data_IF_849674870461
#
_entry.id   IF_849674870461
#
_cell.length_a   1.000
_cell.length_b   1.000
_cell.length_c   1.000
_cell.angle_alpha   90.00
_cell.angle_beta   90.00
_cell.angle_gamma   90.00
#
_symmetry.space_group_name_H-M   'P 1'
#
loop_
_entity.id
_entity.type
_entity.pdbx_description
1 polymer ?
#
# COMPACT_ATOMS: atom_id res chain seq x y z
N UNK A 1 24.41 8.51 -3.68
CA UNK A 1 24.93 8.75 -2.65
C UNK A 1 24.74 8.37 -1.40
N UNK A 2 25.35 7.77 -0.25
CA UNK A 2 24.14 7.16 0.81
C UNK A 2 23.78 8.20 1.94
N UNK A 3 22.52 8.23 1.52
CA UNK A 3 21.58 9.02 2.66
C UNK A 3 22.50 9.02 4.42
N UNK A 4 22.89 10.26 4.56
CA UNK A 4 23.60 10.39 5.84
C UNK A 4 22.25 10.48 6.84
N UNK A 5 21.89 9.22 7.67
CA UNK A 5 20.58 9.12 8.98
C UNK A 5 21.65 8.98 10.08
N UNK A 6 21.95 9.93 10.43
CA UNK A 6 22.87 9.28 12.08
C UNK A 6 21.68 9.03 13.01
N UNK A 7 22.07 8.11 13.43
CA UNK A 7 20.88 7.39 14.39
C UNK A 7 19.53 7.48 14.29
N UNK A 8 19.00 7.17 12.69
CA UNK A 8 17.90 6.75 12.56
C UNK A 8 16.78 7.65 12.54
N UNK A 9 17.28 8.94 12.56
CA UNK A 9 16.30 9.97 13.28
C UNK A 9 15.60 10.85 11.89
N UNK A 10 16.00 10.43 11.24
CA UNK A 10 15.32 11.24 9.77
C UNK A 10 14.43 9.84 9.19
N UNK A 11 13.30 10.82 8.94
CA UNK A 11 11.92 9.89 8.81
C UNK A 11 12.91 9.08 6.78
N UNK A 12 12.36 7.78 6.83
CA UNK A 12 12.93 7.09 5.74
C UNK A 12 11.66 5.92 5.55
N UNK A 13 10.81 6.01 4.03
CA UNK A 13 9.83 5.22 4.09
C UNK A 13 9.88 4.11 2.71
N UNK A 14 9.90 2.72 2.61
CA UNK A 14 9.95 2.07 1.71
C UNK A 14 8.53 1.01 2.15
N UNK A 15 8.15 1.25 0.24
CA UNK A 15 7.29 0.62 -0.22
C UNK A 15 7.12 -0.68 -0.04
N UNK A 16 6.54 -1.68 0.59
CA UNK A 16 6.93 -2.82 1.08
C UNK A 16 5.64 -3.86 0.40
N UNK A 17 4.86 -2.94 -0.80
CA UNK A 17 3.76 -4.06 -1.47
C UNK A 17 4.01 -4.97 -2.01
N UNK A 18 4.56 -4.92 -3.11
CA UNK A 18 5.53 -6.22 -4.00
C UNK A 18 6.24 -7.26 -2.79
N UNK A 19 6.62 -7.16 -1.91
CA UNK A 19 6.94 -8.05 -0.63
C UNK A 19 5.57 -8.66 -0.23
N UNK A 20 4.79 -7.63 -0.06
CA UNK A 20 3.47 -8.13 0.56
C UNK A 20 2.59 -9.41 -0.55
N UNK A 21 2.70 -8.70 -1.53
CA UNK A 21 2.27 -10.20 -2.16
C UNK A 21 2.97 -11.07 -2.64
N UNK A 22 4.14 -10.98 -2.59
CA UNK A 22 4.96 -12.47 -3.09
C UNK A 22 4.51 -13.21 -1.23
N UNK A 23 4.60 -12.70 -0.24
CA UNK A 23 4.52 -13.05 1.05
C UNK A 23 3.49 -13.83 1.17
N UNK A 24 2.16 -12.94 0.95
CA UNK A 24 0.75 -13.61 1.02
C UNK A 24 0.54 -14.78 -0.14
N UNK A 25 1.57 -14.68 -0.98
CA UNK A 25 1.13 -16.09 -2.09
C UNK A 25 1.82 -17.18 -1.39
N UNK A 26 3.11 -16.86 -0.80
CA UNK A 26 3.87 -17.69 -0.21
C UNK A 26 3.47 -18.87 0.81
N UNK A 27 2.35 -17.86 1.73
CA UNK A 27 2.32 -18.34 2.95
C UNK A 27 1.14 -18.75 3.09
N UNK A 28 0.13 -18.41 2.10
CA UNK A 28 -1.75 -18.48 2.03
C UNK A 28 -1.84 -19.81 1.19
N UNK A 29 -0.96 -19.88 0.34
CA UNK A 29 -1.11 -21.00 -0.95
C UNK A 29 -1.16 -22.54 -0.17
N UNK A 30 -0.75 -22.26 0.78
CA UNK A 30 -0.07 -23.78 1.72
C UNK A 30 -0.98 -23.85 2.60
N UNK A 31 -1.95 -23.68 2.98
CA UNK A 31 -3.15 -23.48 4.06
C UNK A 31 -3.99 -24.44 3.05
N UNK A 32 -4.38 -25.51 3.79
CA UNK A 32 -5.55 -26.94 3.76
C UNK A 32 -6.19 -26.91 4.44
N UNK A 33 -7.63 -27.19 4.75
CA UNK A 33 -8.12 -27.60 5.75
C UNK A 33 -8.66 -29.21 5.55
N UNK A 34 -9.03 -29.97 6.06
CA UNK A 34 -9.51 -31.26 5.76
C UNK A 34 -10.13 -31.93 6.92
N UNK A 35 -11.71 -32.27 6.83
CA UNK A 35 -12.44 -33.08 7.81
C UNK A 35 -12.94 -34.20 7.13
N UNK A 36 -13.08 -35.27 7.33
CA UNK A 36 -13.71 -36.30 6.79
C UNK A 36 -13.57 -36.90 5.28
N UNK A 37 -14.93 -36.63 4.85
CA UNK A 37 -14.54 -36.11 2.96
C UNK A 37 -14.93 -35.30 2.58
N UNK A 38 -14.43 -34.05 3.33
CA UNK A 38 -14.66 -32.53 2.88
C UNK A 38 -12.98 -32.39 2.89
N UNK A 39 -12.58 -31.46 2.11
CA UNK A 39 -11.29 -30.89 1.99
C UNK A 39 -11.10 -29.65 1.41
N UNK A 40 -10.85 -28.65 2.11
CA UNK A 40 -10.48 -27.14 1.37
C UNK A 40 -8.99 -26.70 1.27
N UNK A 41 -8.79 -26.06 0.16
CA UNK A 41 -7.11 -25.42 -0.09
C UNK A 41 -7.44 -24.38 -0.49
N UNK A 42 -6.76 -23.38 -0.67
CA UNK A 42 -6.47 -21.88 -0.94
C UNK A 42 -5.41 -22.56 -2.55
N UNK A 43 -5.64 -21.69 -3.31
CA UNK A 43 -5.10 -22.03 -4.35
C UNK A 43 -4.40 -20.48 -4.64
N UNK A 44 -4.49 -19.56 -4.66
CA UNK A 44 -4.22 -18.75 -4.79
C UNK A 44 -4.82 -17.01 -4.64
N UNK A 45 -3.66 -16.50 -4.28
CA UNK A 45 -4.02 -14.60 -4.20
C UNK A 45 -4.57 -13.94 -5.45
N UNK A 46 -5.96 -13.81 -5.43
CA UNK A 46 -6.50 -12.84 -6.63
C UNK A 46 -6.47 -11.34 -6.63
N UNK A 47 -5.90 -11.04 -5.37
CA UNK A 47 -5.66 -9.54 -5.71
C UNK A 47 -4.91 -9.31 -3.89
N UNK A 48 -4.28 -7.82 -3.91
CA UNK A 48 -3.77 -7.38 -2.67
C UNK A 48 -3.97 -6.23 -2.89
N UNK A 49 -5.01 -5.36 -2.33
CA UNK A 49 -4.99 -4.14 -2.74
C UNK A 49 -5.17 -3.49 -1.83
N UNK A 50 -4.01 -2.10 -1.89
CA UNK A 50 -3.69 -1.59 -0.63
C UNK A 50 -2.36 -0.93 -0.58
N UNK A 51 -2.08 -0.11 0.97
CA UNK A 51 -1.34 0.56 0.98
C UNK A 51 -0.32 -0.72 2.15
N UNK A 52 1.11 -0.96 1.54
CA UNK A 52 1.71 -1.35 2.70
C UNK A 52 3.65 -0.80 2.62
N UNK A 53 3.41 0.40 3.92
CA UNK A 53 4.66 0.83 4.05
C UNK A 53 5.57 0.59 5.27
N UNK A 54 6.67 0.62 5.20
CA UNK A 54 7.65 0.05 6.50
C UNK A 54 8.75 1.57 6.46
N UNK A 55 8.29 2.07 7.67
CA UNK A 55 8.90 4.02 7.98
C UNK A 55 10.15 3.64 9.41
N UNK A 56 10.60 4.43 9.42
CA UNK A 56 11.36 4.76 10.39
C UNK A 56 11.10 6.15 10.86
N UNK A 57 11.47 5.95 12.30
CA UNK A 57 11.17 7.46 12.96
C UNK A 57 11.98 7.41 14.11
N UNK A 58 12.77 8.69 14.16
CA UNK A 58 13.09 8.66 15.67
C UNK A 58 13.89 7.22 16.30
N UNK A 59 14.46 6.51 15.23
CA UNK A 59 15.46 5.15 15.46
C UNK A 59 13.91 3.95 15.88
N UNK A 60 12.76 3.55 15.88
CA UNK A 60 12.35 3.11 15.51
C UNK A 60 11.64 2.96 14.42
N UNK A 61 11.18 1.39 14.15
CA UNK A 61 10.87 1.10 12.98
C UNK A 61 9.02 1.25 13.12
N UNK A 62 8.52 1.38 12.10
CA UNK A 62 6.74 1.94 12.13
C UNK A 62 6.23 1.08 11.02
N UNK A 63 5.76 0.27 10.85
CA UNK A 63 4.73 -0.14 9.62
C UNK A 63 3.33 0.28 9.95
N UNK A 64 2.58 1.04 8.48
CA UNK A 64 1.75 0.92 8.32
C UNK A 64 1.10 0.66 6.87
N UNK A 65 0.28 -0.38 7.34
CA UNK A 65 -0.59 -0.92 6.27
C UNK A 65 -2.21 -1.13 6.56
N UNK A 66 -2.71 -1.40 5.10
CA UNK A 66 -4.36 -1.26 4.93
C UNK A 66 -3.95 -1.73 3.97
N UNK A 67 -4.80 -2.61 3.59
CA UNK A 67 -5.08 -4.28 2.61
C UNK A 67 -6.23 -5.19 2.56
N UNK A 68 -6.95 -4.65 1.98
CA UNK A 68 -7.82 -5.67 1.12
C UNK A 68 -7.35 -6.83 0.07
N UNK A 69 -7.91 -7.69 0.81
CA UNK A 69 -7.37 -8.92 -0.24
C UNK A 69 -8.39 -10.27 -0.25
N UNK A 70 -8.12 -10.71 -1.41
CA UNK A 70 -9.13 -11.81 -2.12
C UNK A 70 -8.38 -13.25 -2.30
N UNK A 71 -8.92 -14.22 -1.87
CA UNK A 71 -8.35 -15.52 -2.20
C UNK A 71 -9.44 -16.12 -2.55
N UNK A 72 -8.73 -17.08 -3.82
CA UNK A 72 -9.59 -18.40 -4.42
C UNK A 72 -9.35 -19.91 -3.88
N UNK A 73 -10.37 -20.42 -3.22
CA UNK A 73 -10.01 -21.55 -2.68
C UNK A 73 -10.81 -22.64 -3.46
N UNK A 74 -10.52 -23.91 -3.44
CA UNK A 74 -11.04 -25.15 -4.30
C UNK A 74 -10.96 -26.12 -2.93
N UNK A 75 -11.98 -26.86 -3.20
CA UNK A 75 -12.41 -28.53 -2.11
C UNK A 75 -12.94 -29.01 -2.60
N UNK A 76 -13.16 -29.67 -1.54
CA UNK A 76 -14.38 -31.35 -2.32
C UNK A 76 -15.01 -31.62 -1.42
N UNK A 77 -16.06 -32.09 -1.63
CA UNK A 77 -17.40 -32.69 -0.43
C UNK A 77 -17.97 -33.86 -1.02
N UNK A 78 -18.22 -34.66 -0.19
CA UNK A 78 -18.70 -35.90 -0.21
C UNK A 78 -19.82 -35.98 -1.66
N UNK A 79 -20.90 -35.04 -2.05
CA UNK A 79 -21.68 -35.26 -3.32
C UNK A 79 -20.73 -34.24 -4.18
N UNK A 80 -19.83 -33.17 -3.84
CA UNK A 80 -19.35 -32.65 -5.08
C UNK A 80 -17.79 -32.68 -5.16
N UNK A 81 -17.33 -32.90 -6.36
CA UNK A 81 -15.76 -33.00 -6.04
C UNK A 81 -15.49 -32.19 -6.37
N UNK A 82 -15.62 -31.18 -7.13
CA UNK A 82 -14.90 -30.04 -7.18
C UNK A 82 -16.17 -28.43 -7.01
N UNK A 83 -15.62 -28.29 -5.56
CA UNK A 83 -16.04 -26.95 -5.34
C UNK A 83 -14.97 -25.62 -5.20
N UNK A 84 -15.48 -24.44 -5.70
CA UNK A 84 -14.38 -23.59 -6.28
C UNK A 84 -15.09 -22.28 -4.94
N UNK A 85 -14.62 -21.05 -5.16
CA UNK A 85 -15.15 -20.15 -3.99
C UNK A 85 -14.17 -19.18 -3.63
N UNK A 86 -14.11 -17.52 -3.25
CA UNK A 86 -13.54 -16.55 -2.99
C UNK A 86 -13.85 -16.45 -1.65
N UNK A 87 -12.57 -16.20 -0.96
CA UNK A 87 -12.58 -15.30 0.90
C UNK A 87 -12.24 -14.14 0.18
N UNK A 88 -12.95 -13.16 0.37
CA UNK A 88 -12.38 -11.92 0.55
C UNK A 88 -12.40 -11.21 2.20
N UNK A 89 -11.36 -10.59 2.67
CA UNK A 89 -10.83 -10.25 3.47
C UNK A 89 -10.91 -8.53 3.20
N UNK A 90 -12.04 -7.98 3.63
CA UNK A 90 -12.18 -6.18 3.12
C UNK A 90 -10.90 -5.39 3.78
N UNK A 91 -10.28 -5.70 4.78
CA UNK A 91 -9.55 -4.84 5.62
C UNK A 91 -8.63 -5.61 6.30
N UNK A 92 -7.16 -5.60 6.32
CA UNK A 92 -5.99 -6.26 6.73
C UNK A 92 -5.49 -4.72 7.12
N UNK A 93 -5.43 -4.21 8.32
CA UNK A 93 -4.40 -3.32 8.46
C UNK A 93 -3.80 -3.55 10.13
N UNK A 94 -2.59 -2.55 10.44
CA UNK A 94 -1.80 -2.28 11.41
C UNK A 94 -1.89 -2.67 12.84
N UNK A 95 -3.18 -1.99 12.62
CA UNK A 95 -4.12 -2.05 14.68
C UNK A 95 -5.08 -3.16 14.44
N UNK A 96 -4.97 -4.39 13.20
CA UNK A 96 -6.65 -5.32 13.42
C UNK A 96 -5.79 -6.33 14.10
N UNK A 97 -6.28 -6.43 14.95
CA UNK A 97 -5.95 -7.64 16.08
C UNK A 97 -6.58 -9.07 15.22
N UNK A 98 -6.01 -10.09 15.59
CA UNK A 98 -6.44 -11.65 15.37
C UNK A 98 -7.99 -11.62 15.33
N UNK A 99 -8.56 -11.33 16.22
CA UNK A 99 -10.06 -12.11 16.26
C UNK A 99 -10.78 -10.71 15.78
N UNK A 100 -10.56 -9.50 14.94
CA UNK A 100 -10.91 -8.53 14.29
C UNK A 100 -11.27 -8.51 13.32
N UNK A 101 -10.18 -9.79 12.09
CA UNK A 101 -10.83 -9.64 10.66
C UNK A 101 -11.82 -10.18 10.32
N UNK A 102 -12.51 -9.75 9.42
CA UNK A 102 -13.60 -10.45 8.70
C UNK A 102 -13.65 -11.20 7.66
N UNK A 103 -14.03 -12.12 7.56
CA UNK A 103 -13.82 -12.93 6.19
C UNK A 103 -14.99 -13.10 5.74
N UNK A 104 -15.42 -12.31 4.53
CA UNK A 104 -16.50 -12.99 3.16
C UNK A 104 -16.59 -14.16 2.58
N UNK A 105 -17.24 -14.98 2.83
CA UNK A 105 -16.91 -16.41 1.81
C UNK A 105 -18.48 -16.27 0.73
N UNK A 106 -17.37 -16.41 -0.27
CA UNK A 106 -18.62 -16.29 -1.64
C UNK A 106 -18.05 -17.83 -2.01
N UNK A 107 -19.10 -19.29 -2.09
CA UNK A 107 -19.00 -20.47 -3.08
C UNK A 107 -19.79 -19.96 -4.42
N UNK A 108 -18.86 -20.56 -5.30
CA UNK A 108 -19.72 -20.62 -6.86
C UNK A 108 -19.95 -21.65 -6.91
N UNK A 109 -21.84 -21.10 -7.66
CA UNK A 109 -22.86 -22.08 -8.10
C UNK A 109 -23.46 -22.83 -6.53
N UNK A 110 -23.69 -21.95 -5.28
CA UNK A 110 -24.24 -22.23 -3.76
C UNK A 110 -25.52 -22.96 -4.13
N UNK A 111 -25.61 -24.45 -3.90
CA UNK A 111 -26.40 -25.14 -3.58
C UNK A 111 -26.46 -25.64 -1.69
N UNK A 112 -27.72 -26.21 -1.23
CA UNK A 112 -27.53 -26.42 -0.10
C UNK A 112 -26.70 -27.69 0.45
N UNK A 113 -26.03 -28.82 -0.92
CA UNK A 113 -25.17 -29.44 -0.86
C UNK A 113 -23.76 -29.23 -0.53
N UNK A 114 -23.42 -27.90 -0.14
CA UNK A 114 -21.74 -27.25 -0.29
C UNK A 114 -21.95 -26.31 1.21
N UNK A 115 -22.97 -26.60 1.85
CA UNK A 115 -23.19 -25.98 3.13
C UNK A 115 -21.99 -26.56 4.10
N UNK A 116 -21.55 -28.11 4.09
CA UNK A 116 -20.67 -28.28 5.03
C UNK A 116 -18.96 -27.66 4.26
N UNK A 117 -18.79 -27.40 3.06
CA UNK A 117 -17.20 -26.55 3.34
C UNK A 117 -17.24 -25.43 3.66
N UNK A 118 -18.72 -24.79 3.67
CA UNK A 118 -18.68 -23.07 4.35
C UNK A 118 -18.43 -23.52 5.87
N UNK A 119 -18.92 -24.65 6.48
CA UNK A 119 -18.54 -25.02 7.92
C UNK A 119 -17.15 -25.36 8.31
N UNK A 120 -16.92 -25.72 7.26
CA UNK A 120 -14.86 -26.35 7.44
C UNK A 120 -14.20 -25.31 7.45
N UNK A 121 -14.40 -24.05 6.72
CA UNK A 121 -13.67 -23.24 6.03
C UNK A 121 -14.05 -22.62 7.19
N UNK A 122 -15.18 -22.23 8.37
CA UNK A 122 -15.08 -21.09 9.81
C UNK A 122 -14.24 -22.13 10.78
N UNK A 123 -14.33 -23.57 11.00
CA UNK A 123 -13.85 -24.00 11.41
C UNK A 123 -12.39 -24.12 11.94
N UNK A 124 -11.57 -24.66 10.38
CA UNK A 124 -10.40 -24.80 10.80
C UNK A 124 -9.61 -23.81 9.69
N UNK A 125 -10.42 -23.10 8.39
CA UNK A 125 -9.60 -22.60 7.64
C UNK A 125 -9.22 -20.86 7.98
N UNK A 126 -10.28 -20.50 8.56
CA UNK A 126 -10.66 -19.23 9.01
C UNK A 126 -9.34 -18.95 10.26
N UNK A 127 -9.11 -20.17 11.97
CA UNK A 127 -8.17 -19.95 12.35
C UNK A 127 -6.98 -19.53 11.51
N UNK A 128 -6.77 -20.81 11.01
CA UNK A 128 -4.99 -20.65 10.27
C UNK A 128 -4.72 -19.66 9.46
N UNK A 129 -5.68 -18.61 8.52
CA UNK A 129 -5.51 -17.86 7.98
C UNK A 129 -5.57 -16.37 9.33
N UNK A 130 -6.41 -16.31 10.39
CA UNK A 130 -5.83 -15.43 11.40
C UNK A 130 -4.67 -15.56 11.82
N UNK A 131 -3.99 -16.66 11.91
CA UNK A 131 -2.29 -16.86 12.84
C UNK A 131 -1.70 -16.68 11.90
N UNK A 132 -2.09 -16.60 10.61
CA UNK A 132 -1.16 -16.22 9.50
C UNK A 132 -1.09 -14.83 8.75
N UNK A 133 -1.99 -14.20 9.10
CA UNK A 133 -2.61 -12.92 9.01
C UNK A 133 -1.97 -12.22 10.02
N UNK A 134 -1.52 -12.34 11.46
CA UNK A 134 -0.83 -11.93 12.28
C UNK A 134 0.47 -11.92 12.53
N UNK A 135 1.10 -13.20 11.99
CA UNK A 135 2.55 -13.26 11.21
C UNK A 135 3.45 -12.07 10.46
N UNK A 136 1.83 -11.73 9.48
CA UNK A 136 2.52 -10.84 8.62
C UNK A 136 3.73 -9.33 9.20
N UNK A 137 2.54 -8.63 10.40
CA UNK A 137 2.98 -7.72 11.21
C UNK A 137 5.23 -8.04 11.41
N UNK A 138 5.07 -8.87 12.03
CA UNK A 138 6.05 -9.19 12.62
C UNK A 138 7.49 -9.50 11.84
N UNK A 139 6.90 -10.31 10.71
CA UNK A 139 8.16 -10.72 9.49
C UNK A 139 8.41 -9.45 8.60
N UNK A 140 6.94 -8.32 8.44
CA UNK A 140 7.28 -7.47 7.58
C UNK A 140 8.53 -6.52 8.39
N UNK A 141 8.39 -6.38 9.89
CA UNK A 141 9.45 -5.54 10.59
C UNK A 141 11.05 -5.83 10.27
N UNK A 142 10.72 -7.88 11.00
CA UNK A 142 12.21 -8.48 10.77
C UNK A 142 12.86 -8.46 9.25
N UNK A 143 12.16 -8.63 8.42
CA UNK A 143 12.76 -8.43 6.97
C UNK A 143 13.11 -6.94 6.39
N UNK A 144 12.30 -6.15 6.42
CA UNK A 144 12.46 -4.45 5.89
C UNK A 144 13.49 -4.00 7.46
N UNK A 145 13.04 -4.21 8.68
CA UNK A 145 13.45 -3.59 9.77
C UNK A 145 14.76 -3.15 9.36
N UNK A 146 15.81 -3.92 9.37
CA UNK A 146 17.23 -4.21 9.27
C UNK A 146 17.81 -3.42 7.84
N UNK A 147 17.12 -3.00 6.48
CA UNK A 147 16.96 -2.50 5.83
C UNK A 147 16.94 -1.12 5.78
N UNK A 148 15.99 -0.48 6.68
CA UNK A 148 15.66 0.77 6.43
C UNK A 148 16.35 1.36 7.99
N UNK A 149 17.26 0.54 8.65
CA UNK A 149 18.24 0.90 10.28
C UNK A 149 19.73 0.95 9.87
N UNK A 150 20.48 1.94 9.85
CA UNK A 150 21.75 1.72 10.41
C UNK A 150 22.50 1.79 11.21
N UNK A 151 23.02 0.77 11.39
CA UNK A 151 23.41 -0.19 12.62
C UNK A 151 24.17 1.16 13.64
N UNK A 152 24.16 1.20 15.35
CA UNK A 152 24.67 2.29 16.20
C UNK A 152 25.86 2.16 15.86
N UNK A 153 27.15 2.43 15.65
CA UNK A 153 28.39 2.74 15.61
C UNK A 153 29.13 3.07 14.36
N UNK A 154 28.78 2.99 13.40
CA UNK A 154 29.52 2.97 11.91
C UNK A 154 29.14 4.29 11.60
N UNK A 155 29.91 5.26 12.31
CA UNK A 155 30.33 6.64 11.89
C UNK A 155 31.49 6.23 10.74
N UNK A 156 31.30 7.26 9.41
CA UNK A 156 32.36 7.06 8.48
C UNK A 156 33.90 7.31 9.01
N UNK A 157 34.63 6.21 9.07
CA UNK A 157 35.99 6.82 9.13
C UNK A 157 36.70 7.52 8.34
N UNK A 158 37.04 8.47 8.37
CA UNK A 158 37.87 9.50 7.10
C UNK A 158 39.31 8.70 7.33
N UNK A 159 39.39 7.76 6.62
CA UNK A 159 40.97 8.23 6.26
C UNK A 159 41.50 8.65 5.17
N UNK A 160 41.83 10.14 4.86
CA UNK A 160 42.48 10.87 3.88
C UNK A 160 43.46 10.09 3.14
N UNK A 161 42.97 9.35 2.13
CA UNK A 161 44.55 8.60 1.48
C UNK A 161 44.98 9.92 0.42
N UNK A 162 46.17 9.49 0.64
CA UNK A 162 47.11 10.21 0.43
C UNK A 162 47.43 10.37 -1.12
N UNK A 163 48.10 11.75 -1.63
CA UNK A 163 48.16 11.92 -3.47
C UNK A 163 48.76 11.33 -4.08
N UNK A 164 48.12 10.50 -5.12
CA UNK A 164 49.43 9.82 -6.14
C UNK A 164 49.72 11.05 -7.20
N UNK A 165 50.75 11.13 -7.58
CA UNK A 165 51.81 11.72 -8.57
C UNK A 165 51.11 11.26 -10.06
N UNK A 166 51.00 11.89 -10.87
CA UNK A 166 51.13 10.55 -12.39
C UNK A 166 52.51 10.66 -13.30
N UNK A 167 52.55 9.48 -13.38
CA UNK A 167 53.91 9.39 -14.21
C UNK A 167 53.01 9.03 -15.87
N UNK A 168 53.61 9.77 -16.38
CA UNK A 168 54.02 9.66 -18.31
C UNK A 168 53.97 8.65 -19.03
N UNK A 169 53.65 7.75 -19.45
CA UNK A 169 53.46 7.78 -20.56
C UNK A 169 54.92 7.00 -21.92
N UNK A 170 54.06 6.16 -22.41
CA UNK A 170 54.60 5.29 -24.07
C UNK A 170 53.73 4.79 -24.73
N UNK A 171 54.02 5.36 -25.99
CA UNK A 171 52.78 5.58 -27.55
C UNK A 171 53.09 4.25 -27.99
N UNK A 172 52.43 3.99 -28.41
CA UNK A 172 51.84 3.62 -30.34
C UNK A 172 50.96 2.55 -30.63
N UNK A 173 49.88 2.78 -31.88
CA UNK A 173 49.63 3.79 -32.92
C UNK A 173 48.49 3.16 -33.50
N UNK A 174 48.04 4.32 -34.57
CA UNK A 174 46.73 4.51 -35.16
C UNK A 174 45.92 3.26 -36.19
N UNK A 175 45.12 3.33 -35.84
CA UNK A 175 44.27 3.07 -37.22
C UNK A 175 42.47 3.51 -36.70
N UNK A 176 41.82 3.87 -38.22
CA UNK A 176 40.97 5.05 -37.86
C UNK A 176 39.26 4.03 -38.05
N UNK A 177 38.75 4.47 -36.62
CA UNK A 177 37.41 4.41 -37.12
C UNK A 177 36.67 5.84 -36.33
N UNK A 178 35.75 6.79 -36.91
CA UNK A 178 35.21 7.28 -37.02
C UNK A 178 33.51 7.00 -35.62
N UNK A 179 34.21 7.27 -34.94
CA UNK A 179 32.84 7.61 -33.51
C UNK A 179 32.72 9.15 -33.32
N UNK A 180 31.44 9.60 -33.22
CA UNK A 180 30.41 10.22 -32.64
C UNK A 180 30.05 9.95 -31.75
N UNK A 181 30.62 9.91 -30.25
CA UNK A 181 30.27 9.33 -29.07
C UNK A 181 29.94 10.71 -27.99
N UNK A 182 28.29 11.19 -27.71
CA UNK A 182 28.16 11.71 -26.24
C UNK A 182 28.72 10.73 -25.03
N UNK A 183 29.07 11.39 -24.62
CA UNK A 183 29.44 10.94 -22.73
C UNK A 183 28.49 10.92 -21.82
N UNK A 184 27.73 10.81 -21.22
CA UNK A 184 26.89 10.86 -19.94
C UNK A 184 26.46 9.44 -19.47
N UNK A 185 26.21 9.31 -18.31
CA UNK A 185 26.67 7.48 -17.51
C UNK A 185 25.47 6.82 -18.30
N UNK A 186 25.39 6.31 -17.93
CA UNK A 186 24.18 4.67 -18.72
C UNK A 186 23.70 4.55 -17.29
N UNK A 187 22.50 5.61 -17.49
CA UNK A 187 20.95 5.16 -16.84
C UNK A 187 19.98 4.50 -17.50
N UNK A 188 19.96 3.65 -16.49
CA UNK A 188 18.97 2.09 -17.14
C UNK A 188 17.52 2.77 -17.13
N UNK A 189 17.34 2.83 -18.07
CA UNK A 189 15.55 3.34 -18.29
C UNK A 189 15.00 2.24 -18.65
N UNK A 190 13.44 2.69 -17.80
CA UNK A 190 12.51 1.69 -18.58
C UNK A 190 11.39 2.57 -19.23
N UNK A 191 9.83 2.15 -19.70
CA UNK A 191 9.01 2.94 -20.06
C UNK A 191 7.93 2.61 -19.70
N UNK A 192 7.06 3.39 -18.90
CA UNK A 192 6.08 3.44 -18.28
C UNK A 192 4.87 3.52 -19.04
N UNK A 193 3.54 2.55 -18.88
CA UNK A 193 2.28 3.27 -19.94
C UNK A 193 1.39 3.14 -18.96
N UNK A 194 -0.05 4.20 -19.41
CA UNK A 194 -0.98 4.19 -18.63
C UNK A 194 -1.96 4.95 -19.24
N UNK A 195 -3.57 4.62 -19.00
CA UNK A 195 -4.97 4.93 -19.11
C UNK A 195 -5.77 5.79 -18.73
N UNK A 196 -5.60 6.83 -18.89
CA UNK A 196 -6.69 7.60 -18.13
C UNK A 196 -7.80 7.96 -18.58
N UNK A 197 -9.03 7.74 -17.92
CA UNK A 197 -10.42 8.67 -18.63
C UNK A 197 -10.70 9.90 -17.96
N UNK A 198 -10.79 10.72 -19.03
CA UNK A 198 -11.77 11.86 -18.66
C UNK A 198 -13.02 12.33 -19.11
N UNK A 199 -13.56 12.75 -18.34
CA UNK A 199 -15.01 13.33 -19.08
C UNK A 199 -15.31 14.64 -19.66
N UNK A 200 -14.39 14.30 -20.57
CA UNK A 200 -14.48 15.89 -21.76
C UNK A 200 -13.88 15.31 -22.93
N UNK A 201 -14.01 16.61 -24.17
CA UNK A 201 -13.82 16.41 -25.35
C UNK A 201 -12.43 16.51 -25.17
N UNK A 202 -11.33 16.04 -26.14
CA UNK A 202 -10.07 16.02 -26.40
C UNK A 202 -9.43 17.09 -27.20
N UNK A 203 -10.39 18.21 -27.45
CA UNK A 203 -10.26 19.78 -27.66
C UNK A 203 -9.89 20.26 -26.45
N UNK A 204 -10.51 20.17 -25.43
CA UNK A 204 -10.79 20.83 -23.91
C UNK A 204 -9.17 20.28 -23.32
N UNK A 205 -9.38 18.87 -23.59
CA UNK A 205 -8.29 18.14 -22.54
C UNK A 205 -7.22 18.75 -23.11
N UNK A 206 -6.43 18.56 -24.64
CA UNK A 206 -5.75 18.93 -25.28
C UNK A 206 -5.19 20.72 -24.83
N UNK A 207 -6.20 21.24 -24.75
CA UNK A 207 -6.24 22.91 -24.08
C UNK A 207 -5.40 22.79 -22.74
N UNK A 208 -5.75 21.95 -22.00
CA UNK A 208 -5.58 22.06 -20.37
C UNK A 208 -3.90 21.74 -20.39
N UNK A 209 -2.92 20.99 -21.66
CA UNK A 209 -1.92 21.34 -21.17
C UNK A 209 -0.92 21.99 -21.91
N UNK A 210 -1.51 22.63 -23.16
CA UNK A 210 -0.94 23.57 -23.90
C UNK A 210 -1.41 24.99 -24.12
N UNK A 211 -2.65 25.75 -23.39
CA UNK A 211 -3.02 27.08 -22.81
C UNK A 211 -2.82 27.40 -21.39
N UNK A 212 -1.40 28.55 -21.34
CA UNK A 212 -0.59 28.91 -20.01
C UNK A 212 -2.07 29.20 -19.12
N UNK A 213 -2.73 29.65 -18.93
CA UNK A 213 -3.86 30.31 -18.47
C UNK A 213 -4.28 28.76 -17.12
N UNK A 214 -4.59 27.61 -18.83
CA UNK A 214 -5.32 26.22 -18.28
C UNK A 214 -4.51 25.60 -17.16
N UNK A 215 -3.26 25.78 -17.45
CA UNK A 215 -1.55 25.59 -16.89
C UNK A 215 -1.68 25.70 -15.66
N UNK A 216 -1.89 27.16 -15.45
CA UNK A 216 -1.74 27.78 -14.40
C UNK A 216 -2.51 27.46 -13.35
N UNK A 217 -4.31 27.31 -13.74
CA UNK A 217 -5.24 27.08 -13.02
C UNK A 217 -5.20 25.43 -12.13
N UNK A 218 -4.58 24.53 -12.79
CA UNK A 218 -4.50 23.05 -12.76
C UNK A 218 -3.08 23.11 -11.96
N UNK A 219 -2.58 23.55 -12.45
CA UNK A 219 -0.77 23.23 -11.47
C UNK A 219 -0.52 24.43 -10.31
N UNK A 220 -1.55 24.89 -10.48
CA UNK A 220 -1.61 26.12 -8.63
C UNK A 220 -0.50 26.81 -8.73
N UNK A 221 0.48 27.24 -9.73
CA UNK A 221 1.79 27.80 -10.08
C UNK A 221 1.74 28.51 -11.24
N UNK A 222 2.23 29.51 -11.15
CA UNK A 222 2.77 30.35 -12.61
C UNK A 222 4.22 29.64 -13.09
N UNK A 223 3.87 28.97 -14.12
CA UNK A 223 5.36 28.58 -15.21
C UNK A 223 5.92 29.51 -15.04
N UNK A 224 7.28 29.62 -14.85
CA UNK A 224 8.41 30.52 -14.88
C UNK A 224 8.74 30.52 -16.17
N UNK A 225 8.57 29.46 -17.07
CA UNK A 225 9.01 29.61 -18.29
C UNK A 225 7.87 28.68 -19.01
N UNK A 226 6.86 28.84 -20.10
CA UNK A 226 5.97 28.14 -20.84
C UNK A 226 6.00 28.49 -22.30
N UNK A 227 6.35 28.29 -23.16
CA UNK A 227 5.96 28.42 -24.65
C UNK A 227 5.37 27.22 -25.41
N UNK A 228 4.10 27.52 -25.37
CA UNK A 228 3.04 26.76 -26.46
C UNK A 228 3.81 26.58 -28.06
N UNK A 229 4.68 26.06 -27.97
CA UNK A 229 5.35 26.25 -29.93
C UNK A 229 5.98 24.90 -29.92
N UNK A 230 6.07 24.57 -30.79
CA UNK A 230 7.06 23.23 -31.23
C UNK A 230 8.35 23.34 -30.97
N UNK A 231 9.14 23.09 -29.97
CA UNK A 231 10.80 23.40 -29.85
C UNK A 231 10.70 24.37 -28.20
N UNK A 232 9.69 24.54 -28.22
CA UNK A 232 9.12 25.74 -26.74
C UNK A 232 9.41 24.78 -25.70
N UNK A 233 10.37 25.42 -25.02
CA UNK A 233 10.57 25.01 -23.32
C UNK A 233 9.27 24.86 -22.03
N UNK A 234 9.26 24.61 -21.28
CA UNK A 234 8.49 24.79 -20.33
C UNK A 234 8.92 24.19 -18.89
N UNK A 235 8.70 24.98 -18.07
CA UNK A 235 8.96 24.71 -16.12
C UNK A 235 7.54 25.09 -15.30
N UNK A 236 7.77 23.77 -14.47
CA UNK A 236 6.12 24.02 -13.85
C UNK A 236 6.53 23.73 -12.29
N UNK A 237 6.05 23.72 -11.81
CA UNK A 237 6.03 23.80 -10.04
C UNK A 237 7.08 24.37 -9.36
N UNK A 238 7.39 25.44 -9.75
CA UNK A 238 8.67 26.17 -9.28
C UNK A 238 10.23 26.04 -9.79
N UNK A 239 9.96 25.45 -10.79
CA UNK A 239 11.07 24.61 -11.75
C UNK A 239 11.69 23.27 -11.10
N UNK A 240 10.92 22.46 -10.44
CA UNK A 240 11.11 20.78 -10.18
C UNK A 240 10.46 19.82 -11.43
N UNK A 241 9.55 20.48 -12.34
CA UNK A 241 9.21 19.83 -13.78
C UNK A 241 10.30 20.85 -14.63
N UNK A 242 10.82 20.52 -15.72
CA UNK A 242 11.29 20.94 -16.92
C UNK A 242 11.50 20.31 -18.12
N UNK A 243 11.15 21.07 -19.24
CA UNK A 243 11.17 20.11 -20.42
C UNK A 243 10.94 20.79 -21.72
N UNK A 244 10.81 20.26 -22.87
CA UNK A 244 10.35 20.95 -23.91
C UNK A 244 9.34 20.41 -24.72
N UNK A 245 8.73 20.50 -25.34
CA UNK A 245 7.33 20.18 -26.21
C UNK A 245 8.32 19.98 -28.05
N UNK A 246 8.34 18.63 -27.88
CA UNK A 246 9.14 17.60 -29.11
C UNK A 246 8.02 17.91 -30.50
N UNK A 247 6.50 17.38 -30.14
CA UNK A 247 5.25 17.78 -31.26
C UNK A 247 3.92 18.20 -30.63
N UNK A 248 3.82 18.88 -31.53
CA UNK A 248 2.08 18.89 -30.91
C UNK A 248 1.34 19.01 -31.56
N UNK A 249 0.53 17.91 -32.20
CA UNK A 249 -0.32 17.62 -32.85
C UNK A 249 -2.42 17.92 -32.49
N UNK A 250 -2.72 19.41 -32.82
CA UNK A 250 -4.09 19.46 -32.21
C UNK A 250 -4.79 18.47 -31.81
N UNK A 251 -5.56 18.36 -30.79
CA UNK A 251 -6.65 17.24 -30.20
C UNK A 251 -6.00 15.89 -30.19
N UNK A 252 -4.88 15.31 -30.47
CA UNK A 252 -4.57 14.11 -31.30
C UNK A 252 -3.47 13.47 -30.24
N UNK A 253 -2.39 14.38 -30.36
CA UNK A 253 -1.40 13.90 -29.88
C UNK A 253 -0.52 15.42 -29.18
N UNK A 254 0.60 14.99 -28.17
CA UNK A 254 1.43 16.03 -27.26
C UNK A 254 2.69 15.28 -27.17
N UNK A 255 3.65 14.95 -27.67
CA UNK A 255 4.95 14.74 -27.43
C UNK A 255 5.80 15.89 -26.45
N UNK A 256 6.38 15.33 -25.68
CA UNK A 256 7.24 15.93 -24.74
C UNK A 256 8.72 15.72 -24.12
N UNK A 257 9.62 16.07 -24.18
CA UNK A 257 10.66 15.89 -23.27
C UNK A 257 10.40 16.31 -21.62
N UNK A 258 10.55 15.47 -20.68
CA UNK A 258 10.18 15.65 -19.27
C UNK A 258 11.64 15.48 -18.26
N UNK A 259 11.93 16.16 -17.70
CA UNK A 259 12.64 15.69 -16.54
C UNK A 259 12.31 16.65 -14.82
N UNK A 260 12.67 15.50 -13.71
CA UNK A 260 12.50 15.62 -12.54
C UNK A 260 13.82 16.67 -12.27
N UNK A 261 13.62 18.04 -11.30
CA UNK A 261 14.95 18.62 -11.11
C UNK A 261 15.63 17.46 -10.10
N UNK A 262 15.22 16.34 -9.28
CA UNK A 262 15.88 15.64 -8.96
C UNK A 262 17.07 14.64 -9.82
N UNK A 263 16.61 14.19 -10.69
CA UNK A 263 17.11 13.46 -11.75
C UNK A 263 18.68 13.57 -11.96
N UNK A 264 19.54 12.68 -12.67
CA UNK A 264 20.69 12.93 -13.43
C UNK A 264 20.52 14.19 -14.17
N UNK A 265 21.84 15.21 -14.08
CA UNK A 265 22.11 16.38 -15.06
C UNK A 265 21.87 15.85 -16.69
N UNK A 266 20.85 16.34 -17.38
CA UNK A 266 21.21 16.21 -18.52
C UNK A 266 20.02 14.67 -19.34
N UNK A 267 19.60 14.04 -18.08
CA UNK A 267 18.85 13.12 -18.58
C UNK A 267 17.19 13.58 -18.48
N UNK A 268 16.90 13.49 -19.85
CA UNK A 268 15.27 13.51 -19.94
C UNK A 268 14.45 12.76 -20.59
N UNK A 269 13.47 12.07 -20.10
CA UNK A 269 12.59 11.42 -20.37
C UNK A 269 11.87 11.92 -21.62
N UNK A 270 10.89 11.21 -22.39
CA UNK A 270 10.22 11.31 -23.50
C UNK A 270 8.42 10.92 -23.10
N UNK A 271 7.32 11.97 -22.82
CA UNK A 271 5.94 11.63 -22.23
C UNK A 271 5.24 12.13 -23.80
N UNK A 272 4.67 10.97 -24.06
CA UNK A 272 3.80 11.00 -25.88
C UNK A 272 2.41 10.62 -24.74
N UNK A 273 1.37 11.96 -25.13
CA UNK A 273 0.31 12.01 -24.13
C UNK A 273 -0.99 11.50 -25.83
N UNK A 274 -1.27 10.64 -26.09
CA UNK A 274 -2.53 10.39 -26.94
C UNK A 274 -3.76 10.43 -26.75
N UNK A 275 -4.65 11.16 -27.53
CA UNK A 275 -5.83 11.68 -26.98
C UNK A 275 -6.95 10.72 -27.62
N UNK A 276 -7.62 9.51 -27.30
CA UNK A 276 -8.49 8.91 -27.84
C UNK A 276 -9.64 9.47 -27.54
N UNK A 277 -10.80 9.91 -28.60
CA UNK A 277 -11.65 10.83 -28.20
C UNK A 277 -12.91 9.64 -28.18
N UNK A 278 -13.55 9.28 -27.39
CA UNK A 278 -14.83 8.17 -26.77
C UNK A 278 -15.89 8.97 -27.25
N UNK A 279 -17.26 8.74 -27.28
CA UNK A 279 -18.74 9.09 -27.65
C UNK A 279 -18.95 10.09 -26.30
N UNK A 280 -18.52 10.06 -24.97
CA UNK A 280 -18.95 10.88 -24.27
C UNK A 280 -17.96 11.14 -23.29
N UNK A 281 -16.79 10.68 -23.38
CA UNK A 281 -15.53 10.28 -22.46
C UNK A 281 -13.86 10.62 -23.32
N UNK A 282 -12.96 11.05 -23.20
CA UNK A 282 -12.03 10.92 -24.01
C UNK A 282 -11.13 10.24 -22.85
N UNK A 283 -10.33 9.35 -23.42
CA UNK A 283 -9.31 8.29 -23.14
C UNK A 283 -7.79 8.83 -23.12
N UNK A 284 -7.05 9.72 -22.42
CA UNK A 284 -5.59 9.99 -22.32
C UNK A 284 -4.72 8.74 -22.20
N UNK A 285 -4.21 8.13 -23.38
CA UNK A 285 -3.30 7.01 -23.03
C UNK A 285 -1.87 7.86 -23.31
N UNK A 286 -0.81 7.45 -22.14
CA UNK A 286 0.18 8.19 -21.57
C UNK A 286 1.21 6.95 -21.78
N UNK A 287 2.14 7.11 -22.57
CA UNK A 287 3.56 6.28 -22.99
C UNK A 287 4.74 7.31 -22.64
N UNK A 288 5.51 7.14 -21.68
CA UNK A 288 6.51 7.94 -20.69
C UNK A 288 8.15 6.73 -20.91
N UNK A 289 8.64 7.29 -22.00
CA UNK A 289 9.82 6.20 -22.08
C UNK A 289 11.37 7.27 -22.03
N UNK A 290 11.99 6.43 -21.21
CA UNK A 290 13.44 7.30 -20.60
C UNK A 290 13.46 7.78 -18.99
N UNK A 291 12.69 6.91 -18.27
CA UNK A 291 12.07 6.92 -17.20
C UNK A 291 13.68 6.23 -16.07
N UNK A 292 14.30 6.84 -15.51
CA UNK A 292 15.48 6.25 -14.32
C UNK A 292 14.94 5.12 -14.05
N UNK A 293 15.36 4.25 -14.05
CA UNK A 293 15.26 2.59 -13.16
C UNK A 293 14.90 3.24 -11.82
N UNK A 294 13.75 3.03 -10.98
CA UNK A 294 14.03 2.53 -9.61
C UNK A 294 12.91 4.21 -9.44
N UNK A 295 13.16 5.52 -10.29
CA UNK A 295 11.95 6.61 -9.93
C UNK A 295 10.62 6.45 -10.62
N UNK A 296 10.54 5.06 -11.32
CA UNK A 296 9.11 4.74 -12.19
C UNK A 296 7.89 5.34 -11.47
N UNK A 297 7.84 4.35 -10.39
CA UNK A 297 6.37 4.42 -9.95
C UNK A 297 6.42 5.78 -9.19
N UNK A 298 7.31 6.22 -8.47
CA UNK A 298 7.35 7.69 -8.21
C UNK A 298 6.66 8.91 -8.90
N UNK A 299 7.06 8.43 -10.41
CA UNK A 299 6.96 9.58 -11.56
C UNK A 299 5.77 9.13 -11.90
N UNK A 300 4.91 7.96 -11.91
CA UNK A 300 3.67 7.48 -11.92
C UNK A 300 2.75 7.82 -11.44
N UNK A 301 2.95 8.10 -9.91
CA UNK A 301 1.84 8.14 -9.32
C UNK A 301 2.07 10.16 -8.56
N UNK A 302 3.33 10.91 -8.99
CA UNK A 302 3.51 11.74 -8.58
C UNK A 302 2.70 12.71 -10.27
N UNK A 303 3.19 11.95 -11.41
CA UNK A 303 2.02 12.36 -12.63
C UNK A 303 0.19 11.78 -12.40
N UNK A 304 -0.06 11.16 -11.92
CA UNK A 304 -1.54 11.05 -11.40
C UNK A 304 -1.72 11.96 -10.02
N UNK A 305 -0.84 11.83 -9.52
CA UNK A 305 -1.80 13.25 -7.66
C UNK A 305 -1.49 14.41 -8.49
N UNK A 306 -0.57 15.45 -9.06
CA UNK A 306 -0.26 16.13 -9.40
C UNK A 306 -0.91 16.78 -11.02
N UNK A 307 -0.92 16.06 -11.87
CA UNK A 307 -1.29 16.21 -13.37
C UNK A 307 -2.82 15.85 -13.70
N UNK A 308 -3.01 14.31 -13.04
CA UNK A 308 -4.25 14.15 -13.51
C UNK A 308 -5.63 14.17 -12.38
N UNK A 309 -5.02 14.23 -10.79
CA UNK A 309 -6.22 14.32 -10.62
C UNK A 309 -6.05 15.86 -10.27
N UNK A 310 -5.36 17.28 -10.31
CA UNK A 310 -5.61 18.34 -10.26
C UNK A 310 -6.07 18.91 -11.28
N UNK A 311 -6.07 18.40 -13.13
CA UNK A 311 -7.05 18.58 -13.96
C UNK A 311 -8.44 18.33 -13.46
N UNK A 312 -9.05 16.95 -13.10
CA UNK A 312 -9.72 16.41 -12.48
C UNK A 312 -10.89 17.58 -11.76
N UNK A 313 -10.18 17.65 -10.48
CA UNK A 313 -10.48 18.60 -9.58
C UNK A 313 -10.83 19.78 -10.12
N UNK A 314 -9.84 20.75 -10.73
CA UNK A 314 -9.93 21.67 -11.33
C UNK A 314 -11.23 21.94 -12.54
N UNK A 315 -11.12 21.18 -13.25
CA UNK A 315 -11.80 21.52 -14.43
C UNK A 315 -13.29 20.17 -14.58
N UNK A 316 -13.66 19.45 -13.62
CA UNK A 316 -14.83 18.88 -12.49
C UNK A 316 -14.51 17.42 -14.03
N UNK A 317 -13.44 17.19 -14.88
CA UNK A 317 -13.72 16.25 -15.57
C UNK A 317 -13.39 14.44 -14.97
N UNK A 318 -14.03 14.83 -13.47
CA UNK A 318 -13.87 13.31 -12.53
C UNK A 318 -15.08 12.87 -13.41
N UNK A 319 -14.90 10.97 -13.01
CA UNK A 319 -16.47 10.32 -13.39
C UNK A 319 -17.02 10.68 -11.83
N UNK A 320 -18.05 10.91 -11.68
CA UNK A 320 -19.06 11.06 -11.20
C UNK A 320 -19.57 9.83 -10.76
N UNK A 321 -19.27 8.90 -9.47
CA UNK A 321 -20.08 8.15 -9.35
C UNK A 321 -21.69 8.36 -9.38
N UNK A 322 -22.53 7.80 -10.02
CA UNK A 322 -23.98 8.02 -10.02
C UNK A 322 -24.43 8.56 -8.42
N UNK A 323 -24.96 9.34 -8.81
CA UNK A 323 -26.04 10.43 -7.74
C UNK A 323 -26.85 9.25 -7.22
N UNK A 324 -26.40 8.35 -6.27
CA UNK A 324 -27.50 7.63 -5.55
C UNK A 324 -29.07 8.79 -5.35
N UNK A 325 -30.01 9.33 -5.70
CA UNK A 325 -31.02 9.70 -5.48
C UNK A 325 -31.94 9.24 -4.10
N UNK A 326 -31.17 9.62 -2.72
CA UNK A 326 -32.00 9.26 -1.89
C UNK A 326 -33.38 10.44 -1.77
N UNK A 327 -34.25 9.36 -2.11
CA UNK A 327 -36.04 10.40 -1.57
C UNK A 327 -35.68 10.43 -0.46
N UNK A 328 -36.40 11.94 -0.59
CA UNK A 328 -36.65 12.48 0.97
C UNK A 328 -38.16 11.60 1.43
N UNK A 329 -38.15 10.77 2.19
CA UNK A 329 -39.61 10.08 2.33
C UNK A 329 -39.71 11.06 3.83
N UNK A 330 -40.43 11.77 4.18
CA UNK A 330 -41.50 12.15 5.80
C UNK A 330 -40.24 12.19 6.85
N UNK A 331 -40.40 13.07 6.74
CA UNK A 331 -40.66 13.83 8.17
C UNK A 331 -41.63 13.48 9.30
N UNK A 332 -41.43 13.35 10.46
CA UNK A 332 -42.58 13.20 11.90
C UNK A 332 -42.71 14.38 12.14
N UNK A 333 -44.03 15.87 12.01
CA UNK A 333 -44.30 16.61 12.75
C UNK A 333 -44.61 16.39 14.44
N UNK A 334 -44.03 17.30 15.03
CA UNK A 334 -44.24 17.56 16.41
C UNK A 334 -45.49 18.12 16.96
N UNK A 335 -45.63 16.72 17.77
CA UNK A 335 -46.91 17.03 18.75
C UNK A 335 -46.96 17.53 20.33
N UNK A 336 -47.83 18.37 20.88
CA UNK A 336 -48.02 19.12 21.52
C UNK A 336 -48.16 18.72 23.31
N UNK A 337 -47.20 18.93 24.18
CA UNK A 337 -47.37 19.09 25.65
C UNK A 337 -48.90 18.77 26.12
N UNK A 338 -48.63 18.06 27.07
CA UNK A 338 -49.82 17.97 28.57
C UNK A 338 -48.91 17.26 29.63
N UNK A 339 -49.13 18.52 30.48
CA UNK A 339 -48.43 17.60 31.88
C UNK A 339 -48.49 16.93 32.84
N UNK A 340 -48.00 16.57 33.80
CA UNK A 340 -48.26 15.54 35.06
C UNK A 340 -48.06 16.79 36.47
N UNK A 341 -49.16 16.35 37.06
CA UNK A 341 -49.24 16.84 38.37
C UNK A 341 -48.23 17.43 39.41
N UNK A 342 -48.08 18.45 40.08
CA UNK A 342 -47.13 18.37 41.26
C UNK A 342 -48.00 18.01 42.94
N UNK A 343 -47.52 16.85 43.90
CA UNK A 343 -47.81 16.95 45.02
C UNK A 343 -46.56 17.50 45.85
N UNK A 344 -47.40 18.55 46.65
CA UNK A 344 -46.48 19.10 47.54
C UNK A 344 -47.28 18.68 48.81
N UNK A 345 -46.14 18.20 50.15
CA UNK A 345 -46.42 18.58 51.46
C UNK A 345 -45.87 17.74 52.22
N UNK A 346 -45.30 17.33 53.23
CA UNK A 346 -45.29 16.57 54.47
C UNK A 346 -44.20 16.12 55.18
N UNK A 347 -43.41 16.76 56.20
CA UNK A 347 -42.74 16.58 57.37
C UNK A 347 -41.94 15.91 57.64
N UNK A 348 -40.96 16.50 58.37
CA UNK A 348 -39.84 16.06 59.08
C UNK A 348 -39.94 15.17 59.91
N UNK A 349 -38.79 14.20 60.52
CA UNK A 349 -38.26 13.45 61.43
C UNK A 349 -37.29 12.73 61.07
N UNK A 350 -35.93 12.62 61.62
CA UNK A 350 -35.18 12.86 62.66
C UNK A 350 -34.92 11.34 62.61
N UNK A 351 -33.70 10.87 63.42
CA UNK A 351 -32.41 9.84 63.72
C UNK A 351 -32.02 8.77 62.80
N UNK A 352 -31.32 7.73 62.71
CA UNK A 352 -29.49 8.01 63.55
C UNK A 352 -29.33 6.52 63.28
N UNK A 353 -28.16 6.38 63.70
CA UNK A 353 -26.92 5.41 63.49
C UNK A 353 -27.46 3.97 63.42
N UNK A 354 -26.53 2.91 62.53
CA UNK A 354 -25.58 1.77 63.04
C UNK A 354 -24.82 1.63 62.16
N UNK A 355 -23.75 1.65 61.81
CA UNK A 355 -22.84 0.47 60.95
C UNK A 355 -22.77 -0.38 61.92
N UNK A 356 -22.76 -1.76 61.80
CA UNK A 356 -22.29 -2.26 62.72
C UNK A 356 -21.96 -3.46 61.63
N UNK A 357 -20.60 -4.50 61.34
CA UNK A 357 -19.87 -5.64 61.06
C UNK A 357 -20.33 -6.77 60.96
N UNK A 358 -20.32 -7.23 59.76
CA UNK A 358 -19.43 -8.47 59.87
C UNK A 358 -19.49 -8.99 58.52
N UNK A 359 -18.63 -9.26 57.53
CA UNK A 359 -17.64 -10.69 58.15
C UNK A 359 -18.10 -11.97 56.81
N UNK A 360 -17.49 -11.80 55.77
CA UNK A 360 -16.98 -13.58 55.68
C UNK A 360 -17.51 -14.60 55.17
N UNK A 361 -17.61 -14.87 54.29
CA UNK A 361 -17.09 -16.37 53.84
C UNK A 361 -16.66 -16.89 53.03
N UNK A 362 -15.63 -17.39 52.09
CA UNK A 362 -15.06 -18.04 50.96
C UNK A 362 -14.36 -19.09 51.68
N UNK A 363 -14.96 -20.62 50.92
CA UNK A 363 -14.39 -22.06 51.53
C UNK A 363 -14.22 -22.25 50.20
N UNK A 364 -12.91 -22.92 50.28
CA UNK A 364 -12.06 -23.41 50.73
C UNK A 364 -11.89 -25.10 49.82
N UNK A 365 -11.13 -24.82 49.26
CA UNK A 365 -10.41 -26.08 50.10
C UNK A 365 -8.89 -26.73 49.00
N UNK A 366 -7.55 -26.22 49.62
CA UNK A 366 -6.16 -27.35 49.11
C UNK A 366 -5.72 -28.17 50.61
N UNK A 367 -5.61 -29.04 50.56
CA UNK A 367 -4.86 -30.14 51.43
C UNK A 367 -4.11 -31.28 50.58
N UNK A 368 -2.66 -30.91 49.89
CA UNK A 368 -1.61 -31.21 51.46
C UNK A 368 -1.09 -32.87 51.52
N UNK A 369 0.23 -33.46 51.14
CA UNK A 369 1.29 -33.89 51.90
C UNK A 369 2.23 -34.16 50.88
N UNK A 370 3.52 -34.23 51.12
CA UNK A 370 4.91 -34.52 51.21
C UNK A 370 4.78 -35.39 51.90
N UNK A 371 6.57 -35.86 51.74
CA UNK A 371 7.27 -36.81 51.09
C UNK A 371 7.81 -38.13 51.19
N UNK A 372 8.82 -38.65 50.90
CA UNK A 372 10.02 -39.60 51.11
C UNK A 372 10.28 -40.58 50.24
N UNK A 373 11.87 -40.48 50.51
CA UNK A 373 12.61 -42.02 49.59
C UNK A 373 13.12 -41.99 48.23
N UNK A 374 14.50 -41.51 48.13
CA UNK A 374 15.99 -41.89 47.82
C UNK A 374 16.18 -42.99 46.71
N UNK A 375 17.25 -42.13 46.29
CA UNK A 375 18.02 -43.14 45.69
C UNK A 375 18.20 -44.10 44.34
N UNK A 376 18.77 -44.11 43.18
CA UNK A 376 19.70 -44.31 42.70
C UNK A 376 20.90 -43.99 41.67
N UNK A 377 21.67 -43.79 41.41
CA UNK A 377 22.62 -43.66 40.92
C UNK A 377 23.33 -44.49 40.03
N UNK A 378 24.33 -44.13 38.73
CA UNK A 378 25.10 -44.79 37.98
C UNK A 378 24.54 -46.15 37.44
N UNK A 379 24.98 -46.10 35.98
CA UNK A 379 25.41 -47.09 34.83
C UNK A 379 24.90 -47.66 34.27
N UNK A 380 24.70 -47.86 33.04
CA UNK A 380 25.39 -48.58 31.96
C UNK A 380 25.36 -48.66 30.79
N UNK A 381 26.49 -47.88 29.78
CA UNK A 381 27.34 -48.10 28.75
C UNK A 381 27.08 -49.39 28.35
N UNK A 382 27.29 -49.80 26.82
CA UNK A 382 27.78 -50.72 26.09
C UNK A 382 26.80 -52.23 26.44
N UNK A 383 25.94 -52.20 25.30
CA UNK A 383 26.59 -52.98 23.64
C UNK A 383 25.02 -53.47 22.93
N UNK A 384 25.48 -53.04 21.35
CA UNK A 384 25.64 -53.52 20.03
C UNK A 384 24.89 -54.37 20.17
N UNK A 385 24.73 -54.05 18.22
CA UNK A 385 25.62 -54.65 17.21
C UNK A 385 25.11 -54.01 15.77
#
# INVERSE_FOLDING_TARGET
MVLHNPNNWHWVNKDAREWAQKYFDDKLTVLTASSGETSVKVDKVVSVDGDVDVSQRKGKVITLFDVKMRLEFSGSTASDPSVSGTITIPEIAHDTEEDEYVFEIDVYSDTPTKSPIRDLIRSDLIPQLRVALGQFSPDLVAEHGKDIQHAPGTGPSYTPSAPIIPAAAASSSSTSVKKTTSSGPIVNTVTLTDSIEFQTSAEQLYSVFVDPGRVTAWSRSTPKVFEPKVGGAFSLFGGNVEGEFKCLEKDTKIVQSWRLGGWPKGHYSTLTLVFDQGSDSTTLRMTWEGVPVGEEEVTKRNFGEYYVKSIKQTFGYATLPPRVYRNPTTSPSPSSSTALPVVAGGSAMAFAAKMFVAFVVVPVMAVVLLPVIKEALWDDKIFSV
#
